data_IF_154309034101
#
_entry.id   IF_154309034101
#
_cell.length_a   1.000
_cell.length_b   1.000
_cell.length_c   1.000
_cell.angle_alpha   90.00
_cell.angle_beta   90.00
_cell.angle_gamma   90.00
#
_symmetry.space_group_name_H-M   'P 1'
#
loop_
_entity.id
_entity.type
_entity.pdbx_description
1 polymer ?
#
# COMPACT_ATOMS: atom_id res chain seq x y z
N UNK A 1 -20.89 42.74 -16.04
CA UNK A 1 -19.45 42.80 -15.81
C UNK A 1 -18.85 41.43 -15.51
N UNK A 2 -18.63 40.53 -15.90
CA UNK A 2 -18.34 38.67 -16.11
C UNK A 2 -17.08 38.81 -15.17
N UNK A 3 -17.22 38.45 -13.79
CA UNK A 3 -15.91 37.78 -12.97
C UNK A 3 -15.05 37.56 -13.50
N UNK A 4 -14.22 37.15 -14.08
CA UNK A 4 -13.28 36.00 -14.57
C UNK A 4 -12.59 35.20 -13.28
N UNK A 5 -12.73 33.89 -13.09
CA UNK A 5 -12.20 33.73 -11.46
C UNK A 5 -10.76 33.59 -12.28
N UNK A 6 -9.94 34.20 -11.47
CA UNK A 6 -8.27 33.67 -11.43
C UNK A 6 -7.95 32.26 -11.15
N UNK A 7 -8.29 31.59 -11.36
CA UNK A 7 -6.94 30.24 -10.80
C UNK A 7 -6.09 30.87 -10.08
N UNK A 8 -5.88 30.16 -8.49
CA UNK A 8 -5.17 30.94 -7.48
C UNK A 8 -3.71 29.99 -8.20
N UNK A 9 -2.97 30.97 -8.92
CA UNK A 9 -0.86 30.36 -8.80
C UNK A 9 -0.72 29.24 -8.03
N UNK A 10 -0.42 27.84 -7.99
CA UNK A 10 0.29 27.32 -7.28
C UNK A 10 1.84 27.92 -6.88
N UNK A 11 1.58 27.80 -5.35
CA UNK A 11 2.87 28.33 -5.25
C UNK A 11 4.36 27.76 -5.23
N UNK A 12 5.43 28.28 -5.59
CA UNK A 12 6.75 27.60 -6.23
C UNK A 12 7.41 26.54 -5.11
N UNK A 13 7.29 25.68 -5.32
CA UNK A 13 7.84 24.67 -4.94
C UNK A 13 9.29 24.80 -4.10
N UNK A 14 9.14 25.15 -2.73
CA UNK A 14 10.58 25.37 -2.02
C UNK A 14 11.24 23.94 -1.49
N UNK A 15 12.15 23.40 -2.59
CA UNK A 15 12.85 21.84 -1.75
C UNK A 15 13.25 21.95 -0.07
N UNK A 16 13.28 21.32 0.42
CA UNK A 16 14.09 21.56 1.85
C UNK A 16 12.81 22.45 2.78
N UNK A 17 12.26 23.23 2.47
CA UNK A 17 11.00 23.58 3.49
C UNK A 17 10.01 22.96 3.55
N UNK A 18 10.22 22.12 4.38
CA UNK A 18 8.71 20.79 4.65
C UNK A 18 8.46 21.04 6.26
N UNK A 19 7.33 21.84 6.15
CA UNK A 19 6.98 21.16 7.94
C UNK A 19 6.86 20.28 8.99
N UNK A 20 7.11 20.09 9.71
CA UNK A 20 7.03 18.57 10.62
C UNK A 20 5.77 17.91 10.19
N UNK A 21 4.70 18.28 10.37
CA UNK A 21 3.48 17.97 10.33
C UNK A 21 3.44 17.39 8.73
N UNK A 22 3.44 18.15 7.50
CA UNK A 22 3.77 17.29 6.67
C UNK A 22 4.86 16.15 6.24
N UNK A 23 6.11 16.13 6.92
CA UNK A 23 6.67 15.32 7.00
C UNK A 23 6.70 14.20 7.35
N UNK A 24 5.49 14.02 8.39
CA UNK A 24 5.37 13.52 9.08
C UNK A 24 3.66 12.53 8.37
N UNK A 25 2.81 13.39 7.69
CA UNK A 25 1.59 12.82 6.66
C UNK A 25 2.54 12.46 5.59
N UNK A 26 3.30 12.67 4.83
CA UNK A 26 3.79 11.81 3.76
C UNK A 26 4.96 10.97 3.70
N UNK A 27 5.68 11.16 5.08
CA UNK A 27 5.97 9.45 6.05
C UNK A 27 4.93 8.56 5.98
N UNK A 28 3.78 9.01 6.50
CA UNK A 28 2.93 7.63 7.30
C UNK A 28 2.58 6.99 5.79
N UNK A 29 2.26 8.15 4.72
CA UNK A 29 1.40 7.20 3.68
C UNK A 29 2.41 6.29 3.08
N UNK A 30 3.87 6.98 3.02
CA UNK A 30 4.28 6.18 1.94
C UNK A 30 4.79 5.07 3.41
N UNK A 31 5.00 5.30 4.27
CA UNK A 31 5.24 3.88 5.04
C UNK A 31 4.08 3.29 5.18
N UNK A 32 3.25 3.40 5.65
CA UNK A 32 1.47 2.78 5.85
C UNK A 32 1.61 1.96 4.42
N UNK A 33 1.40 2.52 2.97
CA UNK A 33 1.00 1.94 1.88
C UNK A 33 2.19 0.37 2.07
N UNK A 34 3.23 0.02 2.09
CA UNK A 34 4.46 -0.39 2.42
C UNK A 34 3.76 -1.28 3.11
N UNK A 35 3.57 -1.24 4.61
CA UNK A 35 3.36 -2.26 5.46
C UNK A 35 2.42 -2.96 5.19
N UNK A 36 1.07 -2.20 4.78
CA UNK A 36 -0.10 -2.88 3.93
C UNK A 36 -0.15 -4.02 2.78
N UNK A 37 0.81 -3.79 1.92
CA UNK A 37 1.32 -4.59 1.19
C UNK A 37 1.77 -5.59 1.46
N UNK A 38 3.09 -5.37 2.31
CA UNK A 38 3.71 -6.63 3.24
C UNK A 38 2.70 -7.67 3.67
N UNK A 39 1.36 -7.22 4.54
CA UNK A 39 0.53 -7.61 5.51
C UNK A 39 -0.26 -8.77 4.23
N UNK A 40 -0.47 -8.37 3.20
CA UNK A 40 -1.14 -8.77 1.98
C UNK A 40 -0.53 -9.75 1.06
N UNK A 41 0.39 -9.72 1.16
CA UNK A 41 1.96 -10.74 0.37
C UNK A 41 1.99 -11.37 1.35
N UNK A 42 1.76 -11.62 2.95
CA UNK A 42 2.34 -12.32 3.72
C UNK A 42 1.02 -13.41 4.04
N UNK A 43 0.11 -12.95 3.86
CA UNK A 43 -1.30 -13.75 4.01
C UNK A 43 -1.69 -14.30 2.75
N UNK A 44 -1.44 -13.61 1.45
CA UNK A 44 -1.38 -14.78 0.53
C UNK A 44 -0.72 -15.90 0.45
N UNK A 45 0.95 -15.59 0.63
CA UNK A 45 1.84 -16.89 0.98
C UNK A 45 1.41 -17.72 2.15
N UNK A 46 0.27 -17.54 3.15
CA UNK A 46 0.24 -18.65 4.04
C UNK A 46 -1.03 -19.14 3.32
N UNK A 47 -2.12 -18.53 2.81
CA UNK A 47 -3.08 -19.24 1.70
C UNK A 47 -2.81 -20.73 1.01
N UNK A 48 -1.05 -19.93 -0.04
CA UNK A 48 -1.05 -20.53 -0.99
C UNK A 48 -0.17 -21.66 -0.34
N UNK A 49 0.46 -21.63 0.85
CA UNK A 49 1.42 -23.23 1.58
C UNK A 49 0.12 -23.63 2.11
N UNK A 50 -0.96 -23.18 2.64
CA UNK A 50 -2.44 -23.57 3.08
C UNK A 50 -2.92 -25.00 1.94
N UNK A 51 -2.91 -24.23 1.05
CA UNK A 51 -3.81 -25.40 -0.76
C UNK A 51 -2.54 -26.31 -0.83
N UNK A 52 -1.11 -25.66 -0.80
CA UNK A 52 -0.25 -26.66 -1.17
C UNK A 52 -0.35 -28.04 0.07
N UNK A 53 -0.50 -27.75 0.76
CA UNK A 53 -0.27 -29.03 2.18
C UNK A 53 -1.90 -29.59 2.13
N UNK A 54 -2.85 -29.29 1.63
CA UNK A 54 -3.99 -30.14 1.58
C UNK A 54 -4.25 -30.52 0.14
N UNK A 55 -3.26 -30.35 -0.97
CA UNK A 55 -3.10 -31.19 -2.44
C UNK A 55 -2.37 -32.13 -1.72
N UNK A 56 -1.15 -31.95 -1.42
CA UNK A 56 -0.19 -33.44 -0.65
C UNK A 56 -0.78 -34.65 0.44
N UNK A 57 -1.94 -34.11 1.00
CA UNK A 57 -2.72 -34.67 1.57
C UNK A 57 -4.08 -35.06 1.35
N UNK A 58 -4.57 -35.21 0.22
CA UNK A 58 -5.44 -35.70 -0.58
C UNK A 58 -4.93 -36.85 -1.69
N UNK A 59 -3.21 -36.21 -2.02
CA UNK A 59 -2.57 -37.77 -2.69
C UNK A 59 -2.16 -38.61 -2.23
N UNK A 60 -2.19 -38.80 -0.25
CA UNK A 60 -1.54 -39.60 0.14
C UNK A 60 -3.10 -40.67 0.78
N UNK A 61 -4.03 -39.56 1.05
CA UNK A 61 -5.21 -40.80 1.45
C UNK A 61 -6.07 -41.41 0.34
N UNK A 62 -5.27 -41.33 -0.95
CA UNK A 62 -6.21 -41.91 -2.40
C UNK A 62 -5.71 -43.46 -2.50
N UNK A 63 -4.53 -43.89 -2.07
CA UNK A 63 -3.76 -45.17 -2.78
C UNK A 63 -4.02 -46.31 -1.52
N UNK A 64 -5.26 -46.91 -1.97
CA UNK A 64 -5.38 -48.42 -1.45
C UNK A 64 -6.00 -49.19 -0.31
#
# INVERSE_FOLDING_TARGET
MTQKQTEPEKPPVRHGQMSVGEAGRLGGQKGGQRVKRLIEEGKESERDDAGEMRNRQEDKDGEA
#
